data_IF_956833584203
#
_entry.id   IF_956833584203
#
_cell.length_a   1.000
_cell.length_b   1.000
_cell.length_c   1.000
_cell.angle_alpha   90.00
_cell.angle_beta   90.00
_cell.angle_gamma   90.00
#
_symmetry.space_group_name_H-M   'P 1'
#
loop_
_entity.id
_entity.type
_entity.pdbx_description
1 polymer ?
#
# COMPACT_ATOMS: atom_id res chain seq x y z
N UNK A 1 -6.01 7.26 22.11
CA UNK A 1 -5.14 5.31 21.75
C UNK A 1 -5.66 3.94 21.85
N UNK A 2 -6.86 3.60 22.99
CA UNK A 2 -6.90 2.46 23.30
C UNK A 2 -8.40 1.67 21.75
N UNK A 3 -8.79 2.96 21.21
CA UNK A 3 -9.74 2.67 19.88
C UNK A 3 -8.58 2.09 18.84
N UNK A 4 -7.32 2.24 18.81
CA UNK A 4 -6.31 1.55 17.54
C UNK A 4 -5.90 0.40 18.21
N UNK A 5 -5.52 0.24 19.67
CA UNK A 5 -5.33 -1.28 20.09
C UNK A 5 -6.18 -2.31 19.90
N UNK A 6 -7.46 -1.85 20.12
CA UNK A 6 -8.67 -2.97 19.63
C UNK A 6 -8.69 -2.95 18.71
N UNK A 7 -9.33 -2.32 17.27
CA UNK A 7 -8.87 -2.21 15.97
C UNK A 7 -7.45 -3.84 15.37
N UNK A 8 -6.70 -3.00 16.11
CA UNK A 8 -5.81 -4.05 16.05
C UNK A 8 -5.55 -5.31 16.35
N UNK A 9 -6.19 -5.91 17.63
CA UNK A 9 -6.36 -6.86 18.54
C UNK A 9 -7.51 -7.38 17.89
N UNK A 10 -8.80 -6.69 17.23
CA UNK A 10 -9.85 -7.41 16.57
C UNK A 10 -9.68 -7.60 15.33
N UNK A 11 -8.57 -7.77 14.36
CA UNK A 11 -7.90 -8.30 13.42
C UNK A 11 -6.98 -9.15 13.77
N UNK A 12 -6.17 -8.85 14.40
CA UNK A 12 -5.21 -10.08 15.03
C UNK A 12 -5.91 -11.25 15.35
N UNK A 13 -6.97 -11.06 15.76
CA UNK A 13 -8.06 -12.54 16.59
C UNK A 13 -8.94 -12.91 15.13
N UNK A 14 -8.61 -12.47 13.99
CA UNK A 14 -9.46 -13.01 13.03
C UNK A 14 -8.78 -14.49 12.26
N UNK A 15 -9.19 -15.02 11.93
CA UNK A 15 -8.83 -16.43 11.06
C UNK A 15 -7.92 -15.98 10.05
N UNK A 16 -8.30 -15.49 9.51
CA UNK A 16 -7.80 -14.61 8.32
C UNK A 16 -6.24 -14.10 8.59
N UNK A 17 -6.34 -13.48 9.60
CA UNK A 17 -4.93 -12.90 9.94
C UNK A 17 -4.01 -13.98 10.66
N UNK A 18 -4.57 -15.16 11.20
CA UNK A 18 -3.93 -16.20 11.86
C UNK A 18 -3.43 -17.19 10.12
N UNK A 19 -4.22 -17.28 9.11
CA UNK A 19 -3.88 -18.07 8.52
C UNK A 19 -2.91 -17.59 7.60
N UNK A 20 -2.49 -16.21 7.68
CA UNK A 20 -1.58 -15.22 6.60
C UNK A 20 -0.34 -15.07 7.58
N UNK A 21 -0.39 -15.28 8.86
CA UNK A 21 0.60 -15.51 9.66
C UNK A 21 1.45 -16.96 9.38
N UNK A 22 0.38 -17.93 9.63
CA UNK A 22 1.00 -19.24 8.96
C UNK A 22 1.47 -19.39 7.34
N UNK A 23 1.00 -18.59 6.46
CA UNK A 23 0.81 -18.32 4.57
C UNK A 23 2.10 -17.17 4.74
N UNK A 24 3.32 -16.98 4.91
CA UNK A 24 3.85 -15.45 4.91
C UNK A 24 3.93 -15.18 3.44
N UNK A 25 4.12 -15.83 2.71
CA UNK A 25 4.64 -16.00 1.24
C UNK A 25 3.26 -15.33 0.45
N UNK A 26 1.78 -15.85 0.74
CA UNK A 26 0.66 -15.21 0.32
C UNK A 26 0.55 -13.64 0.80
N UNK A 27 0.99 -13.30 2.25
CA UNK A 27 1.09 -12.41 2.98
C UNK A 27 1.89 -10.93 1.99
N UNK A 28 3.19 -11.66 1.77
CA UNK A 28 3.95 -10.75 0.82
C UNK A 28 3.92 -10.63 -0.83
N UNK A 29 3.29 -11.47 -1.41
CA UNK A 29 2.95 -11.92 -2.80
C UNK A 29 1.43 -10.02 -2.70
N UNK A 30 0.77 -10.21 -1.81
CA UNK A 30 -0.62 -9.33 -1.74
C UNK A 30 0.23 -8.12 -1.49
N UNK A 31 1.05 -7.93 -0.48
CA UNK A 31 1.74 -6.19 -0.59
C UNK A 31 2.31 -6.09 -1.82
N UNK A 32 3.31 -6.93 -2.26
CA UNK A 32 3.88 -6.62 -3.61
C UNK A 32 3.09 -6.34 -4.43
N UNK A 33 1.61 -6.72 -4.71
CA UNK A 33 0.41 -6.51 -5.95
C UNK A 33 0.51 -5.25 -5.35
N UNK A 34 -0.15 -4.75 -3.99
CA UNK A 34 -0.61 -3.47 -4.00
C UNK A 34 -0.02 -2.43 -4.27
N UNK A 35 1.85 -2.52 -3.58
CA UNK A 35 3.09 -2.27 -3.64
C UNK A 35 2.93 -1.27 -5.32
N UNK A 36 3.08 -2.51 -6.22
CA UNK A 36 2.98 -2.13 -8.05
C UNK A 36 2.07 -1.71 -8.03
N UNK A 37 0.42 -1.56 -7.72
CA UNK A 37 -0.56 -0.93 -8.39
C UNK A 37 -0.67 0.61 -8.07
N UNK A 38 -0.15 0.65 -6.83
CA UNK A 38 -0.31 1.98 -5.87
C UNK A 38 1.09 3.20 -6.50
N UNK A 39 2.20 1.86 -6.61
CA UNK A 39 3.23 2.77 -7.52
C UNK A 39 3.30 2.83 -8.94
N UNK A 40 2.67 1.98 -9.51
CA UNK A 40 2.14 2.36 -10.83
C UNK A 40 1.31 3.21 -11.31
N UNK A 41 0.06 3.19 -10.40
CA UNK A 41 -0.85 4.48 -10.78
C UNK A 41 -0.08 5.91 -10.45
N UNK A 42 0.57 5.89 -9.39
CA UNK A 42 1.63 6.90 -8.80
C UNK A 42 2.65 7.65 -9.89
N UNK A 43 3.00 6.53 -10.98
CA UNK A 43 3.88 6.74 -11.88
C UNK A 43 2.84 7.32 -13.61
N UNK A 44 2.11 6.58 -13.30
CA UNK A 44 0.87 6.86 -14.68
C UNK A 44 0.65 8.54 -14.04
N UNK A 45 0.39 8.68 -13.43
CA UNK A 45 -0.26 9.82 -12.88
C UNK A 45 0.85 11.11 -12.74
N UNK A 46 1.81 11.20 -12.55
CA UNK A 46 3.20 11.78 -12.70
C UNK A 46 3.52 12.09 -13.93
N UNK A 47 3.23 10.73 -15.01
CA UNK A 47 3.47 11.29 -16.13
C UNK A 47 2.43 11.96 -17.19
N UNK A 48 1.29 12.21 -16.30
CA UNK A 48 0.11 12.88 -17.07
C UNK A 48 0.42 14.21 -16.71
N UNK A 49 0.84 14.45 -15.57
CA UNK A 49 0.84 16.08 -14.92
C UNK A 49 -0.63 15.80 -13.96
N UNK A 50 -1.37 15.02 -13.76
CA UNK A 50 -2.26 15.18 -12.73
C UNK A 50 -2.43 13.89 -11.75
N UNK A 51 -2.61 14.26 -10.55
CA UNK A 51 -3.29 12.81 -9.51
C UNK A 51 -4.86 13.14 -9.33
N UNK A 52 -5.66 11.63 -9.34
CA UNK A 52 -6.81 11.63 -9.12
C UNK A 52 -6.60 11.82 -7.00
N UNK A 53 -7.74 12.53 -7.13
CA UNK A 53 -7.96 12.15 -5.75
C UNK A 53 -8.76 11.31 -5.03
N UNK A 54 -9.10 10.76 -3.82
CA UNK A 54 -10.06 9.63 -3.88
C UNK A 54 -11.71 9.58 -3.87
N UNK A 55 -12.06 10.33 -4.62
CA UNK A 55 -13.12 10.90 -4.96
C UNK A 55 -13.23 10.59 -6.57
N UNK A 56 -11.81 10.85 -6.96
CA UNK A 56 -11.70 11.06 -8.31
C UNK A 56 -11.50 12.02 -9.09
N UNK A 57 -11.50 13.19 -8.08
CA UNK A 57 -11.10 14.75 -8.88
C UNK A 57 -9.86 14.54 -9.22
N UNK A 58 -9.35 15.52 -9.94
CA UNK A 58 -8.93 15.51 -11.36
C UNK A 58 -7.61 16.76 -10.22
N UNK A 59 -6.43 16.67 -9.84
CA UNK A 59 -5.55 17.65 -9.00
C UNK A 59 -4.31 17.85 -10.16
N UNK A 60 -4.59 18.99 -10.47
CA UNK A 60 -3.01 19.51 -11.47
C UNK A 60 -2.38 20.36 -10.66
N UNK A 61 -1.31 20.41 -11.34
CA UNK A 61 -0.06 21.32 -11.10
C UNK A 61 1.15 20.70 -9.75
N UNK A 62 1.72 21.29 -9.56
CA UNK A 62 2.35 20.98 -8.23
C UNK A 62 1.97 19.80 -7.09
N UNK A 63 0.69 20.06 -6.97
CA UNK A 63 0.42 19.41 -6.06
C UNK A 63 0.05 18.10 -6.56
N UNK A 64 -0.44 18.21 -7.68
CA UNK A 64 -0.68 16.79 -8.15
C UNK A 64 0.19 15.85 -8.66
N UNK A 65 1.74 16.39 -8.70
CA UNK A 65 3.02 16.14 -8.62
C UNK A 65 3.35 15.18 -7.63
N UNK A 66 3.20 16.31 -6.45
CA UNK A 66 3.89 15.50 -5.35
C UNK A 66 2.92 14.28 -4.42
N UNK A 67 1.81 14.57 -4.72
CA UNK A 67 0.46 13.14 -4.44
C UNK A 67 1.24 11.73 -5.48
N UNK A 68 1.57 12.60 -6.68
CA UNK A 68 1.75 11.33 -7.69
C UNK A 68 3.06 10.60 -7.23
N UNK A 69 4.17 11.21 -6.61
CA UNK A 69 5.47 11.28 -5.71
C UNK A 69 5.15 10.60 -4.68
N UNK A 70 4.45 10.99 -3.66
CA UNK A 70 4.33 10.49 -2.70
C UNK A 70 3.97 8.59 -2.82
N UNK A 71 3.14 8.42 -3.75
CA UNK A 71 1.83 7.01 -3.95
C UNK A 71 4.04 6.13 -4.58
N UNK A 72 4.36 6.95 -5.50
CA UNK A 72 5.22 5.93 -6.12
C UNK A 72 6.60 5.31 -4.84
N UNK A 73 6.56 6.46 -3.62
CA UNK A 73 7.43 5.72 -2.46
C UNK A 73 6.51 5.22 -1.86
N UNK A 74 5.40 5.41 -1.35
CA UNK A 74 5.05 4.54 -0.48
C UNK A 74 4.80 3.01 -1.51
N UNK A 75 4.49 3.15 -2.54
CA UNK A 75 4.32 1.71 -2.97
C UNK A 75 5.97 0.93 -3.09
N UNK A 76 6.99 1.75 -3.29
CA UNK A 76 8.15 1.21 -3.19
C UNK A 76 8.40 0.38 -1.64
N UNK A 77 7.92 1.35 -0.86
CA UNK A 77 8.30 0.76 0.69
C UNK A 77 7.16 -0.59 0.88
N UNK A 78 5.83 -0.46 0.58
CA UNK A 78 5.01 -1.90 0.42
C UNK A 78 5.92 -2.98 -0.02
N UNK A 79 6.41 -2.25 -1.21
CA UNK A 79 6.43 -4.30 -1.93
C UNK A 79 8.09 -4.16 -1.08
N UNK A 80 9.14 -3.28 -0.78
CA UNK A 80 9.74 -3.64 0.23
C UNK A 80 9.45 -4.51 1.30
N UNK A 81 8.33 -3.99 1.85
CA UNK A 81 7.52 -5.01 3.21
C UNK A 81 7.16 -6.15 2.46
N UNK A 82 7.02 -6.10 1.49
CA UNK A 82 6.39 -7.86 0.67
C UNK A 82 7.14 -8.77 0.70
N UNK A 83 8.17 -7.96 -0.21
CA UNK A 83 9.46 -8.99 -0.32
C UNK A 83 10.54 -9.26 1.13
N UNK A 84 10.37 -8.72 2.08
CA UNK A 84 10.63 -9.28 3.38
C UNK A 84 10.17 -10.15 4.33
N UNK A 85 8.65 -10.02 3.96
CA UNK A 85 7.92 -10.66 4.70
C UNK A 85 8.36 -12.36 3.47
N UNK A 86 8.17 -12.50 1.96
CA UNK A 86 8.76 -13.55 1.39
C UNK A 86 10.48 -13.88 1.74
N UNK A 87 10.95 -13.58 2.42
CA UNK A 87 12.62 -13.83 2.99
C UNK A 87 12.86 -14.18 4.01
N UNK A 88 12.15 -13.53 4.99
CA UNK A 88 12.04 -13.89 6.19
C UNK A 88 11.01 -14.27 6.87
N UNK A 89 9.99 -14.57 6.23
CA UNK A 89 8.76 -15.44 7.45
C UNK A 89 7.92 -14.43 8.04
#
# INVERSE_FOLDING_TARGET
MYYLVLLAQRGADSEANRWLNEHPAVLGLIFITIGIVLGGSGAYELKQGVAHDKYGNEVHGGMGQSLSILRIVAGAGVCIFGLYKLVAG
#
